data_IF_848628606873
#
_entry.id   IF_848628606873
#
_cell.length_a   1.000
_cell.length_b   1.000
_cell.length_c   1.000
_cell.angle_alpha   90.00
_cell.angle_beta   90.00
_cell.angle_gamma   90.00
#
_symmetry.space_group_name_H-M   'P 1'
#
loop_
_entity.id
_entity.type
_entity.pdbx_description
1 polymer ?
#
# COMPACT_ATOMS: atom_id res chain seq x y z
N UNK A 1 3.32 21.91 6.98
CA UNK A 1 2.20 20.85 6.93
C UNK A 1 3.42 19.60 6.97
N UNK A 2 4.20 19.77 6.53
CA UNK A 2 5.16 18.83 6.16
C UNK A 2 5.57 17.90 7.86
N UNK A 3 6.40 18.86 9.02
CA UNK A 3 6.31 18.47 10.25
C UNK A 3 5.04 17.86 11.00
N UNK A 4 4.20 18.09 10.82
CA UNK A 4 2.91 17.48 11.36
C UNK A 4 2.50 16.20 10.55
N UNK A 5 2.82 16.08 9.07
CA UNK A 5 2.62 14.88 8.70
C UNK A 5 3.93 13.73 9.08
N UNK A 6 4.87 14.57 9.16
CA UNK A 6 6.56 13.46 9.61
C UNK A 6 5.63 13.20 10.99
N UNK A 7 4.87 13.59 12.09
CA UNK A 7 4.68 13.73 13.36
C UNK A 7 4.32 12.24 13.08
N UNK A 8 3.07 12.08 12.45
CA UNK A 8 1.68 11.23 12.62
C UNK A 8 2.64 10.22 11.89
N UNK A 9 3.24 9.94 10.71
CA UNK A 9 3.76 9.16 10.45
C UNK A 9 5.02 8.20 11.29
N UNK A 10 5.50 9.09 12.55
CA UNK A 10 6.42 8.74 13.43
C UNK A 10 5.39 7.95 14.35
N UNK A 11 4.08 8.12 15.06
CA UNK A 11 3.30 7.69 15.77
C UNK A 11 2.74 6.43 15.38
N UNK A 12 2.70 6.47 14.10
CA UNK A 12 1.99 5.46 13.68
C UNK A 12 2.37 4.16 13.30
N UNK A 13 4.09 4.64 13.19
CA UNK A 13 5.36 3.65 13.31
C UNK A 13 5.68 2.67 14.23
N UNK A 14 5.27 3.73 15.83
CA UNK A 14 5.73 3.52 17.29
C UNK A 14 4.41 2.70 17.41
N UNK A 15 3.46 3.47 17.17
CA UNK A 15 2.50 1.88 17.58
C UNK A 15 2.03 0.71 17.03
N UNK A 16 2.88 0.66 15.35
CA UNK A 16 2.87 -0.89 14.51
C UNK A 16 4.08 -1.77 15.53
N UNK A 17 4.99 -1.14 16.08
CA UNK A 17 5.89 -2.32 17.03
C UNK A 17 5.17 -2.74 17.89
N UNK A 18 4.61 -2.40 18.86
CA UNK A 18 3.69 -3.44 19.74
C UNK A 18 2.67 -3.57 19.42
N UNK A 19 1.93 -3.67 18.38
CA UNK A 19 1.05 -4.11 17.42
C UNK A 19 1.68 -5.82 16.80
N UNK A 20 2.43 -5.77 16.18
CA UNK A 20 3.34 -7.13 16.18
C UNK A 20 4.07 -7.99 17.05
N UNK A 21 3.65 -7.28 17.91
CA UNK A 21 4.52 -8.14 19.24
C UNK A 21 5.73 -8.50 19.14
N UNK A 22 6.96 -8.67 18.01
CA UNK A 22 7.93 -9.33 17.89
C UNK A 22 8.77 -8.37 17.54
N UNK A 23 10.20 -8.17 17.93
CA UNK A 23 11.21 -7.30 17.76
C UNK A 23 11.69 -8.56 15.93
N UNK A 24 11.35 -8.46 15.11
CA UNK A 24 11.96 -9.46 14.39
C UNK A 24 12.11 -8.71 12.86
N UNK A 25 14.13 -8.87 12.62
CA UNK A 25 14.94 -7.66 12.03
C UNK A 25 14.47 -8.26 10.65
N UNK A 26 13.41 -9.13 9.93
CA UNK A 26 12.69 -9.49 9.18
C UNK A 26 11.35 -8.49 8.68
N UNK A 27 10.56 -7.73 9.89
CA UNK A 27 9.94 -6.90 9.65
C UNK A 27 10.64 -5.07 8.72
N UNK A 28 12.27 -5.72 9.38
CA UNK A 28 12.60 -4.15 9.11
C UNK A 28 13.36 -4.09 7.44
N UNK A 29 12.83 -5.32 6.51
CA UNK A 29 13.40 -5.53 5.34
C UNK A 29 12.75 -4.21 4.43
N UNK A 30 13.67 -4.12 3.35
CA UNK A 30 13.20 -2.92 2.14
C UNK A 30 11.42 -3.49 1.74
N UNK A 31 11.55 -4.66 1.48
CA UNK A 31 10.24 -5.27 0.74
C UNK A 31 8.80 -4.58 1.71
N UNK A 32 8.85 -4.63 3.23
CA UNK A 32 8.11 -4.23 4.21
C UNK A 32 7.34 -2.90 3.56
N UNK A 33 8.89 -1.49 2.96
CA UNK A 33 8.16 -0.23 2.75
C UNK A 33 7.82 -0.27 1.63
N UNK A 34 8.19 -0.95 0.24
CA UNK A 34 8.26 -1.41 -0.93
C UNK A 34 6.29 -1.32 -0.42
N UNK A 35 5.84 -2.26 0.14
CA UNK A 35 4.43 -3.02 0.21
C UNK A 35 3.57 -1.99 0.94
N UNK A 36 3.85 -1.26 1.34
CA UNK A 36 2.90 0.23 1.95
C UNK A 36 3.15 1.35 0.87
N UNK A 37 3.94 1.03 -0.18
CA UNK A 37 3.93 2.35 -1.17
C UNK A 37 2.97 2.08 -2.19
N UNK A 38 3.01 0.38 -2.37
CA UNK A 38 2.02 -0.36 -3.59
C UNK A 38 0.41 0.14 -3.16
N UNK A 39 0.32 0.23 -1.77
CA UNK A 39 -0.94 0.21 -1.17
C UNK A 39 -1.32 1.90 -1.94
N UNK A 40 -0.57 2.76 -1.73
CA UNK A 40 -0.84 3.87 -2.01
C UNK A 40 -1.08 4.36 -3.37
N UNK A 41 0.02 3.41 -4.34
CA UNK A 41 0.11 3.41 -5.45
C UNK A 41 -1.76 2.64 -6.49
N UNK A 42 -1.81 1.26 -5.56
CA UNK A 42 -3.06 0.74 -5.77
C UNK A 42 -4.29 2.12 -5.60
N UNK A 43 -4.67 1.89 -4.47
CA UNK A 43 -5.27 2.77 -3.91
C UNK A 43 -5.29 4.04 -4.82
N UNK A 44 -4.73 5.23 -4.98
CA UNK A 44 -4.04 6.37 -5.63
C UNK A 44 -3.86 7.46 -4.77
N UNK A 45 -2.66 7.97 -5.17
CA UNK A 45 -1.72 9.07 -4.45
C UNK A 45 -2.54 10.29 -4.34
N UNK A 46 -3.50 10.30 -4.40
CA UNK A 46 -4.50 11.68 -4.18
C UNK A 46 -5.39 11.58 -3.13
N UNK A 47 -5.72 10.77 -2.34
CA UNK A 47 -6.48 10.53 -1.37
C UNK A 47 -6.51 9.43 -0.11
N UNK A 48 -6.55 9.64 0.81
CA UNK A 48 -6.35 8.50 2.05
C UNK A 48 -7.50 7.66 1.81
N UNK A 49 -8.61 7.99 1.31
CA UNK A 49 -9.40 6.80 1.33
C UNK A 49 -8.73 5.83 0.03
N UNK A 50 -7.96 6.25 -0.46
CA UNK A 50 -7.57 5.82 -1.79
C UNK A 50 -6.31 5.04 -1.06
N UNK A 51 -5.52 5.02 -0.41
CA UNK A 51 -4.60 4.50 0.25
C UNK A 51 -5.37 2.93 1.06
N UNK A 52 -6.32 3.62 1.98
CA UNK A 52 -6.72 2.56 2.61
C UNK A 52 -7.58 1.39 1.90
N UNK A 53 -8.25 1.53 0.66
CA UNK A 53 -8.29 0.79 -0.13
C UNK A 53 -7.60 -0.19 -0.61
N UNK A 54 -6.47 0.59 -1.17
CA UNK A 54 -4.94 0.03 -1.81
C UNK A 54 -4.48 -0.98 -0.53
N UNK A 55 -4.31 -0.38 0.71
CA UNK A 55 -4.20 -1.46 1.54
C UNK A 55 -4.54 -3.08 1.84
N UNK A 56 -6.58 -2.53 1.95
CA UNK A 56 -7.69 -3.56 2.13
C UNK A 56 -7.30 -4.96 0.35
N UNK A 57 -7.00 -4.04 -0.52
CA UNK A 57 -6.98 -5.05 -1.68
C UNK A 57 -5.35 -5.48 -1.99
N UNK A 58 -4.10 -5.06 -1.62
CA UNK A 58 -3.01 -5.44 -1.30
C UNK A 58 -2.66 -6.65 -0.47
N UNK A 59 -3.50 -6.35 0.88
CA UNK A 59 -3.57 -6.84 2.07
C UNK A 59 -4.53 -8.27 2.02
N UNK A 60 -5.42 -8.25 1.03
CA UNK A 60 -6.35 -9.49 0.85
C UNK A 60 -5.49 -10.38 -0.30
N UNK A 61 -5.05 -9.44 -1.14
CA UNK A 61 -4.27 -10.33 -2.20
C UNK A 61 -3.13 -11.12 -1.43
N UNK A 62 -2.10 -10.65 -0.60
CA UNK A 62 -1.11 -11.29 0.27
C UNK A 62 -1.14 -12.28 0.81
N UNK A 63 -2.75 -12.04 1.91
CA UNK A 63 -3.47 -13.71 2.14
C UNK A 63 -3.21 -14.67 1.49
N UNK A 64 -3.92 -14.21 0.16
CA UNK A 64 -4.76 -15.27 -1.03
C UNK A 64 -3.48 -16.12 -1.35
N UNK A 65 -2.06 -15.09 -1.51
CA UNK A 65 -1.22 -15.45 -2.40
C UNK A 65 -0.01 -16.16 -1.19
N UNK A 66 0.21 -15.59 -0.24
CA UNK A 66 1.53 -16.18 0.72
C UNK A 66 0.64 -17.68 1.06
N UNK A 67 -0.43 -18.11 0.83
CA UNK A 67 -0.79 -19.29 1.53
C UNK A 67 -0.58 -20.23 0.00
N UNK A 68 -0.72 -19.95 -1.31
CA UNK A 68 0.11 -20.47 -2.51
C UNK A 68 1.34 -20.89 -2.29
N UNK A 69 2.11 -19.46 -2.63
CA UNK A 69 3.33 -19.27 -2.99
C UNK A 69 4.23 -18.35 -2.35
N UNK A 70 4.91 -18.29 -1.18
CA UNK A 70 5.40 -17.10 -0.48
C UNK A 70 6.36 -16.76 -1.95
N UNK A 71 7.46 -17.35 -1.78
CA UNK A 71 8.67 -17.14 -2.42
C UNK A 71 8.54 -16.14 -3.77
N UNK A 72 7.46 -15.88 -4.29
CA UNK A 72 7.24 -15.35 -5.53
C UNK A 72 6.33 -13.83 -5.56
N UNK A 73 5.79 -14.25 -3.51
CA UNK A 73 5.02 -12.89 -4.00
C UNK A 73 5.46 -11.50 -3.90
N UNK A 74 7.19 -11.20 -3.85
CA UNK A 74 7.87 -10.05 -4.02
C UNK A 74 8.39 -10.08 -5.97
N UNK A 75 8.17 -11.22 -6.66
CA UNK A 75 8.05 -10.92 -7.80
C UNK A 75 6.89 -9.91 -8.42
N UNK A 76 5.58 -10.78 -7.92
CA UNK A 76 4.41 -10.58 -7.81
C UNK A 76 3.71 -9.14 -7.39
N UNK A 77 4.19 -8.80 -6.45
CA UNK A 77 4.31 -7.04 -5.65
C UNK A 77 5.13 -6.01 -6.61
N UNK A 78 6.03 -6.63 -7.38
CA UNK A 78 6.71 -6.02 -8.17
C UNK A 78 5.97 -5.86 -9.80
N UNK A 79 5.41 -6.60 -10.31
CA UNK A 79 4.88 -6.92 -11.40
C UNK A 79 3.57 -6.07 -11.47
N UNK A 80 2.75 -5.97 -10.02
CA UNK A 80 1.46 -5.53 -9.78
C UNK A 80 1.60 -3.71 -9.68
N UNK A 81 3.06 -3.61 -8.85
CA UNK A 81 3.55 -1.99 -8.80
C UNK A 81 3.57 -1.36 -9.92
N UNK A 82 4.62 -2.32 -11.59
CA UNK A 82 4.51 -1.93 -12.81
C UNK A 82 2.96 -1.83 -13.67
N UNK A 83 2.40 -2.81 -13.51
CA UNK A 83 1.05 -2.72 -14.17
C UNK A 83 0.40 -1.38 -13.65
N UNK A 84 0.07 -1.33 -12.34
CA UNK A 84 -0.30 -0.07 -11.42
C UNK A 84 -0.02 1.39 -12.09
N UNK A 85 1.56 1.39 -11.93
CA UNK A 85 1.53 2.76 -12.29
C UNK A 85 1.64 3.29 -14.33
N UNK A 86 1.67 1.91 -14.53
CA UNK A 86 1.33 2.08 -16.38
C UNK A 86 -0.28 2.60 -16.72
N UNK A 87 -0.65 1.51 -15.93
CA UNK A 87 -1.84 1.41 -16.90
C UNK A 87 -3.20 2.19 -16.26
N UNK A 88 -3.04 2.38 -14.40
CA UNK A 88 -3.85 3.19 -13.41
C UNK A 88 -2.99 3.69 -13.04
N UNK A 89 -2.68 5.18 -13.55
CA UNK A 89 -1.54 5.79 -12.79
C UNK A 89 -2.89 7.37 -11.85
N UNK A 90 -3.56 7.15 -11.84
CA UNK A 90 -4.41 7.80 -10.61
C UNK A 90 -4.99 6.98 -9.43
N UNK A 91 -4.81 5.57 -9.96
CA UNK A 91 -4.82 4.26 -9.15
C UNK A 91 -6.87 3.96 -8.87
N UNK A 92 -7.29 2.79 -8.39
CA UNK A 92 -8.49 2.43 -8.29
C UNK A 92 -9.40 3.67 -8.06
N UNK A 93 -9.03 4.14 -6.73
CA UNK A 93 -10.41 5.37 -6.78
C UNK A 93 -10.26 6.63 -7.56
N UNK A 94 -9.09 6.77 -8.89
CA UNK A 94 -8.99 7.84 -10.04
C UNK A 94 -10.06 7.57 -11.09
N UNK A 95 -10.23 5.93 -11.14
CA UNK A 95 -11.33 5.21 -12.32
C UNK A 95 -12.96 5.02 -11.82
N UNK A 96 -12.59 5.50 -10.22
CA UNK A 96 -14.56 5.35 -9.49
C UNK A 96 -14.58 6.97 -9.76
N UNK A 97 -13.84 7.84 -9.54
CA UNK A 97 -14.07 9.17 -10.19
C UNK A 97 -14.52 10.01 -11.08
N UNK A 98 -13.41 9.15 -12.32
CA UNK A 98 -13.36 9.16 -13.61
C UNK A 98 -14.70 8.80 -14.13
N UNK A 99 -15.08 7.56 -13.55
CA UNK A 99 -16.75 7.04 -13.88
C UNK A 99 -18.17 7.61 -13.43
N UNK A 100 -17.94 8.16 -11.97
CA UNK A 100 -18.90 9.50 -11.43
C UNK A 100 -19.12 10.61 -11.72
N UNK A 101 -18.58 11.01 -12.87
CA UNK A 101 -18.14 12.59 -13.30
C UNK A 101 -18.14 13.46 -12.60
N UNK A 102 -17.48 13.57 -11.95
CA UNK A 102 -17.04 14.95 -11.04
C UNK A 102 -15.35 15.09 -11.48
N UNK A 103 -16.24 16.17 -12.24
CA UNK A 103 -14.48 17.06 -12.56
C UNK A 103 -14.61 18.09 -11.71
N UNK A 104 -13.35 18.14 -10.46
CA UNK A 104 -13.18 19.39 -9.51
C UNK A 104 -11.64 19.62 -9.83
#
# INVERSE_FOLDING_TARGET
VWTLSAVLCGIAGALYVPQVGIINPSEMSPANSIEIAIWVAVGGRGTLAGAALGAGIVNGAKSFFTQAFPEYWLFFLGLLFILVTLFLPQGVLGLINKRKGHVA
#
